data_IF_349817160420
#
_entry.id   IF_349817160420
#
_cell.length_a   1.000
_cell.length_b   1.000
_cell.length_c   1.000
_cell.angle_alpha   90.00
_cell.angle_beta   90.00
_cell.angle_gamma   90.00
#
_symmetry.space_group_name_H-M   'P 1'
#
loop_
_entity.id
_entity.type
_entity.pdbx_description
1 polymer ?
#
# COMPACT_ATOMS: atom_id res chain seq x y z
N UNK A 1 -18.54 -18.16 -7.87
CA UNK A 1 -19.81 -17.42 -7.05
C UNK A 1 -19.63 -16.31 -6.76
N UNK A 2 -20.27 -15.40 -7.06
CA UNK A 2 -20.02 -14.04 -6.41
C UNK A 2 -21.09 -13.87 -5.04
N UNK A 3 -20.25 -13.64 -4.22
CA UNK A 3 -21.39 -13.29 -2.56
C UNK A 3 -22.06 -12.28 -2.92
N UNK A 4 -23.69 -12.84 -2.32
CA UNK A 4 -24.54 -11.36 -2.85
C UNK A 4 -23.99 -9.94 -1.58
N UNK A 5 -23.25 -10.23 -0.33
CA UNK A 5 -21.80 -8.75 0.00
C UNK A 5 -21.87 -8.22 -1.13
N UNK A 6 -20.34 -8.98 -2.48
CA UNK A 6 -19.96 -7.99 -3.17
C UNK A 6 -20.47 -7.67 -3.69
N UNK A 7 -21.61 -8.48 -4.36
CA UNK A 7 -22.48 -7.59 -5.54
C UNK A 7 -23.23 -6.17 -4.69
N UNK A 8 -23.38 -5.94 -3.53
CA UNK A 8 -23.90 -5.25 -2.72
C UNK A 8 -23.35 -3.62 -2.96
N UNK A 9 -21.85 -4.21 -2.23
CA UNK A 9 -20.20 -3.61 -2.73
C UNK A 9 -20.13 -2.56 -4.02
N UNK A 10 -19.81 -3.50 -5.12
CA UNK A 10 -20.45 -2.88 -6.58
C UNK A 10 -21.81 -2.24 -6.88
N UNK A 11 -22.89 -2.33 -6.72
CA UNK A 11 -23.97 -1.35 -6.63
C UNK A 11 -24.01 -0.53 -5.85
N UNK A 12 -22.94 0.12 -4.39
CA UNK A 12 -23.15 1.18 -3.69
C UNK A 12 -21.71 1.86 -4.75
N UNK A 13 -20.86 1.36 -4.67
CA UNK A 13 -20.28 2.05 -5.48
C UNK A 13 -20.31 2.44 -6.82
N UNK A 14 -21.22 1.78 -7.65
CA UNK A 14 -21.96 2.78 -8.83
C UNK A 14 -23.17 4.04 -8.46
N UNK A 15 -23.54 3.76 -7.07
CA UNK A 15 -24.02 5.13 -7.03
C UNK A 15 -23.35 6.16 -7.05
N UNK A 16 -22.25 6.11 -6.54
CA UNK A 16 -20.91 6.94 -6.11
C UNK A 16 -20.42 7.13 -7.28
N UNK A 17 -19.50 6.83 -8.17
CA UNK A 17 -19.24 6.30 -9.35
C UNK A 17 -19.47 6.12 -10.37
N UNK A 18 -21.00 5.84 -10.73
CA UNK A 18 -21.55 5.11 -12.16
C UNK A 18 -21.12 3.70 -11.89
N UNK A 19 -22.14 3.06 -13.00
CA UNK A 19 -22.16 1.59 -13.21
C UNK A 19 -21.15 1.48 -14.00
N UNK A 20 -20.59 0.47 -13.95
CA UNK A 20 -19.23 -0.36 -14.36
C UNK A 20 -18.07 0.43 -14.64
N UNK A 21 -17.89 1.89 -13.49
CA UNK A 21 -16.69 2.38 -13.58
C UNK A 21 -15.43 1.69 -13.12
N UNK A 22 -15.51 0.95 -12.42
CA UNK A 22 -14.55 -0.41 -11.79
C UNK A 22 -13.84 -0.75 -13.48
N UNK A 23 -14.56 -0.86 -14.74
CA UNK A 23 -13.96 -1.36 -15.65
C UNK A 23 -12.77 -0.34 -16.63
N UNK A 24 -12.85 0.75 -15.98
CA UNK A 24 -11.59 1.97 -16.16
C UNK A 24 -10.95 1.57 -15.96
N UNK A 25 -10.52 0.65 -14.83
CA UNK A 25 -8.94 0.40 -14.43
C UNK A 25 -8.90 1.53 -13.28
N UNK A 26 -8.49 1.00 -11.82
CA UNK A 26 -8.36 1.30 -10.30
C UNK A 26 -6.67 1.62 -10.32
N UNK A 27 -5.89 1.90 -9.99
CA UNK A 27 -4.61 1.37 -9.89
C UNK A 27 -4.31 0.73 -8.91
N UNK A 28 -3.86 -0.16 -9.62
CA UNK A 28 -3.62 -1.78 -8.43
C UNK A 28 -3.25 -1.53 -7.18
N UNK A 29 -2.57 -0.46 -6.36
CA UNK A 29 -1.94 -0.18 -5.45
C UNK A 29 -3.07 0.51 -4.73
N UNK A 30 -4.06 1.30 -5.12
CA UNK A 30 -4.94 1.68 -4.17
C UNK A 30 -6.32 0.60 -3.93
N UNK A 31 -6.16 -0.61 -5.25
CA UNK A 31 -7.40 -1.51 -4.50
C UNK A 31 -6.15 -2.64 -3.28
N UNK A 32 -5.05 -2.43 -3.53
CA UNK A 32 -4.34 -3.20 -2.36
C UNK A 32 -4.44 -2.29 -0.90
N UNK A 33 -4.21 -0.88 -1.19
CA UNK A 33 -4.63 -0.57 0.37
C UNK A 33 -5.82 -0.29 0.84
N UNK A 34 -6.87 -0.06 0.30
CA UNK A 34 -8.46 -0.17 0.12
C UNK A 34 -8.65 -2.00 0.86
N UNK A 35 -8.10 -2.85 -0.02
CA UNK A 35 -8.62 -4.46 1.02
C UNK A 35 -7.42 -4.49 2.27
N UNK A 36 -6.30 -3.70 2.37
CA UNK A 36 -5.72 -4.29 3.87
C UNK A 36 -6.52 -3.43 4.53
N UNK A 37 -6.58 -1.86 4.59
CA UNK A 37 -7.58 -0.97 5.25
C UNK A 37 -8.37 -2.01 5.80
N UNK A 38 -9.74 -2.44 4.96
CA UNK A 38 -10.64 -3.60 5.18
C UNK A 38 -10.47 -4.86 6.00
N UNK A 39 -9.22 -5.67 5.82
CA UNK A 39 -8.57 -6.17 6.46
C UNK A 39 -8.37 -5.78 8.23
N UNK A 40 -7.72 -5.14 8.22
CA UNK A 40 -7.75 -4.16 9.19
C UNK A 40 -8.44 -3.78 10.51
N UNK A 41 -9.49 -2.92 9.98
CA UNK A 41 -10.86 -2.40 10.31
C UNK A 41 -11.46 -3.77 10.74
N UNK A 42 -11.91 -4.74 9.89
CA UNK A 42 -12.46 -6.06 10.12
C UNK A 42 -11.38 -6.62 11.89
N UNK A 43 -9.89 -7.12 11.62
CA UNK A 43 -9.44 -7.60 12.64
C UNK A 43 -9.02 -7.03 14.03
N UNK A 44 -9.35 -5.43 13.74
CA UNK A 44 -9.74 -4.55 15.23
C UNK A 44 -11.31 -4.84 15.68
N UNK A 45 -11.99 -5.77 14.69
CA UNK A 45 -13.38 -5.21 15.44
C UNK A 45 -14.40 -4.83 15.00
N UNK A 46 -14.31 -4.03 14.27
CA UNK A 46 -15.37 -2.99 13.17
C UNK A 46 -16.06 -3.80 12.49
N UNK A 47 -17.48 -3.20 12.60
CA UNK A 47 -18.45 -4.25 11.89
C UNK A 47 -19.51 -3.13 11.20
N UNK A 48 -19.22 -2.18 11.24
CA UNK A 48 -19.78 -0.38 10.27
C UNK A 48 -20.01 -0.72 9.44
N UNK A 49 -19.38 -1.19 8.73
CA UNK A 49 -19.53 -1.46 6.86
C UNK A 49 -19.33 -3.13 6.62
N UNK A 50 -19.41 -3.56 5.59
CA UNK A 50 -19.15 -5.03 5.34
C UNK A 50 -17.52 -5.21 4.81
N UNK A 51 -16.80 -4.73 5.50
CA UNK A 51 -15.38 -4.99 5.74
C UNK A 51 -14.76 -6.01 4.92
N UNK A 52 -15.20 -7.43 4.75
CA UNK A 52 -14.27 -8.43 4.40
C UNK A 52 -15.10 -8.53 2.73
N UNK A 53 -16.40 -7.90 2.50
CA UNK A 53 -16.78 -8.23 1.41
C UNK A 53 -16.27 -6.87 -0.02
N UNK A 54 -15.64 -5.65 1.29
CA UNK A 54 -14.89 -4.70 0.21
C UNK A 54 -13.69 -5.23 0.04
N UNK A 55 -12.64 -6.04 1.05
CA UNK A 55 -11.63 -6.53 0.96
C UNK A 55 -11.50 -7.21 -0.31
N UNK A 56 -12.37 -8.27 -0.27
CA UNK A 56 -13.20 -9.78 -1.38
C UNK A 56 -12.84 -8.56 -3.18
N UNK A 57 -13.95 -7.73 -2.63
CA UNK A 57 -14.03 -6.85 -4.30
C UNK A 57 -12.96 -6.09 -4.81
N UNK A 58 -11.88 -5.49 -4.03
CA UNK A 58 -10.58 -5.23 -4.42
C UNK A 58 -9.69 -6.04 -4.96
N UNK A 59 -9.80 -7.22 -3.91
CA UNK A 59 -8.87 -8.35 -4.85
C UNK A 59 -9.03 -8.67 -5.95
N UNK A 60 -10.81 -8.89 -6.54
CA UNK A 60 -11.32 -9.42 -7.71
C UNK A 60 -10.87 -8.34 -8.46
N UNK A 61 -10.79 -6.99 -8.33
CA UNK A 61 -10.56 -5.95 -8.96
C UNK A 61 -8.86 -6.33 -9.96
N UNK A 62 -7.83 -5.94 -9.00
CA UNK A 62 -6.97 -6.47 -9.08
C UNK A 62 -6.89 -7.89 -9.58
N UNK A 63 -7.14 -9.03 -9.57
CA UNK A 63 -7.45 -10.51 -10.22
C UNK A 63 -7.86 -9.92 -11.44
N UNK A 64 -8.74 -9.33 -11.67
CA UNK A 64 -9.04 -9.11 -13.08
C UNK A 64 -8.25 -7.94 -14.02
N UNK A 65 -7.68 -6.92 -13.71
CA UNK A 65 -6.73 -6.05 -14.00
C UNK A 65 -5.28 -6.64 -14.25
N UNK A 66 -5.12 -7.73 -13.41
CA UNK A 66 -3.91 -8.12 -13.52
C UNK A 66 -4.13 -9.03 -14.64
N UNK A 67 -5.21 -10.07 -15.33
CA UNK A 67 -5.71 -10.91 -15.99
C UNK A 67 -5.73 -10.27 -17.51
N UNK A 68 -6.50 -8.71 -17.22
CA UNK A 68 -6.58 -8.06 -18.60
C UNK A 68 -5.43 -7.49 -19.45
N UNK A 69 -4.54 -6.90 -18.30
CA UNK A 69 -2.95 -6.40 -18.56
C UNK A 69 -2.15 -7.28 -19.59
N UNK A 70 -2.33 -8.95 -19.09
CA UNK A 70 -1.32 -9.69 -19.41
C UNK A 70 -1.75 -10.15 -20.94
N UNK A 71 -3.47 -9.86 -20.98
CA UNK A 71 -4.29 -10.44 -22.44
C UNK A 71 -4.09 -8.97 -23.10
N UNK A 72 -3.24 -7.93 -22.76
CA UNK A 72 -3.34 -6.95 -23.20
C UNK A 72 -4.47 -6.19 -24.28
N UNK A 73 -5.70 -6.36 -23.36
CA UNK A 73 -7.01 -5.46 -23.15
C UNK A 73 -7.14 -4.53 -22.29
N UNK A 74 -5.62 -4.18 -20.93
CA UNK A 74 -5.66 -2.74 -20.56
C UNK A 74 -5.01 -2.20 -20.56
N UNK A 75 -4.74 -1.10 -19.96
CA UNK A 75 -3.22 -0.03 -19.41
C UNK A 75 -2.23 -1.07 -19.26
N UNK A 76 -1.00 -1.41 -19.19
CA UNK A 76 -0.61 -1.66 -18.26
C UNK A 76 0.11 -0.85 -17.25
N UNK A 77 -0.28 0.56 -17.25
CA UNK A 77 0.07 1.53 -16.10
C UNK A 77 -0.99 1.58 -14.84
N UNK A 78 -1.65 0.73 -15.07
CA UNK A 78 -2.94 0.24 -13.82
C UNK A 78 -1.80 -0.48 -13.04
N UNK A 79 -1.10 -1.31 -13.41
CA UNK A 79 -0.28 -2.42 -12.13
C UNK A 79 1.27 -1.08 -11.94
N UNK A 80 0.66 -0.53 -10.87
CA UNK A 80 1.23 0.80 -10.45
C UNK A 80 2.37 -0.16 -9.15
N UNK A 81 1.97 -1.43 -9.02
CA UNK A 81 2.89 -2.01 -7.72
C UNK A 81 4.30 -2.44 -7.86
N UNK A 82 5.47 -2.17 -7.11
CA UNK A 82 6.68 -2.57 -7.19
C UNK A 82 7.03 -4.08 -7.55
N UNK A 83 8.21 -4.25 -8.28
CA UNK A 83 8.35 -5.09 -9.03
C UNK A 83 9.50 -5.82 -8.83
N UNK A 84 9.73 -5.59 -7.06
CA UNK A 84 11.19 -6.24 -6.62
C UNK A 84 11.68 -7.25 -6.33
N UNK A 85 10.69 -8.25 -6.43
CA UNK A 85 10.62 -9.69 -6.63
C UNK A 85 10.09 -10.48 -8.21
N UNK A 86 11.26 -10.60 -9.49
CA UNK A 86 11.12 -11.13 -10.20
C UNK A 86 9.56 -12.34 -10.52
N UNK A 87 8.67 -12.47 -11.03
CA UNK A 87 7.39 -13.51 -10.93
C UNK A 87 8.36 -14.77 -10.76
N UNK A 88 7.91 -15.74 -9.92
CA UNK A 88 8.61 -17.29 -9.32
C UNK A 88 7.82 -17.78 -10.54
N UNK A 89 8.50 -18.05 -11.53
CA UNK A 89 7.75 -18.90 -12.51
C UNK A 89 7.27 -19.91 -12.16
N UNK A 90 7.40 -20.39 -10.84
CA UNK A 90 6.77 -21.60 -10.32
C UNK A 90 5.07 -21.45 -9.63
N UNK A 91 4.41 -20.34 -9.70
CA UNK A 91 3.17 -19.50 -9.16
C UNK A 91 2.34 -19.96 -10.23
N UNK A 92 2.86 -19.49 -11.45
CA UNK A 92 2.15 -19.44 -12.84
C UNK A 92 1.61 -20.77 -13.20
N UNK A 93 3.08 -21.26 -13.19
CA UNK A 93 3.07 -23.07 -13.51
C UNK A 93 1.87 -23.29 -12.90
N UNK A 94 1.74 -23.53 -11.38
CA UNK A 94 0.58 -24.14 -10.40
C UNK A 94 -0.48 -23.73 -10.59
N UNK A 95 -0.67 -22.48 -11.22
CA UNK A 95 -2.52 -21.78 -11.40
C UNK A 95 -2.37 -22.37 -13.05
N UNK A 96 -1.58 -22.65 -13.69
CA UNK A 96 -1.65 -22.79 -15.20
C UNK A 96 -2.26 -24.04 -15.16
N UNK A 97 -1.16 -25.45 -14.39
CA UNK A 97 -1.54 -26.51 -14.58
C UNK A 97 -3.07 -27.29 -13.74
N UNK A 98 -3.02 -26.08 -12.33
CA UNK A 98 -4.26 -26.47 -11.68
C UNK A 98 -5.72 -25.63 -12.33
N UNK A 99 -5.33 -24.69 -13.41
CA UNK A 99 -6.31 -24.38 -14.41
C UNK A 99 -6.88 -25.70 -15.44
N UNK A 100 -5.90 -25.97 -15.67
CA UNK A 100 -5.88 -27.00 -16.78
C UNK A 100 -6.78 -28.38 -16.45
N UNK A 101 -5.95 -28.38 -15.42
CA UNK A 101 -6.47 -30.10 -14.83
C UNK A 101 -7.82 -29.69 -14.66
N UNK A 102 -8.26 -28.51 -14.39
CA UNK A 102 -9.97 -28.28 -13.69
C UNK A 102 -10.69 -28.23 -15.25
N UNK A 103 -10.17 -27.70 -15.87
CA UNK A 103 -10.59 -27.38 -17.67
C UNK A 103 -11.02 -28.75 -18.34
N UNK A 104 -9.62 -29.55 -18.35
CA UNK A 104 -9.34 -30.56 -19.58
C UNK A 104 -8.89 -31.90 -17.92
N UNK A 105 -9.48 -32.20 -16.80
CA UNK A 105 -9.59 -33.29 -15.94
C UNK A 105 -9.16 -34.64 -16.98
N UNK A 106 -8.05 -34.95 -16.34
CA UNK A 106 -6.53 -36.26 -17.09
C UNK A 106 -8.07 -37.40 -17.22
N UNK A 107 -8.05 -37.55 -18.58
CA UNK A 107 -8.33 -39.06 -19.00
C UNK A 107 -7.66 -40.15 -19.01
N UNK A 108 -8.18 -40.45 -18.03
CA UNK A 108 -7.04 -41.97 -17.39
C UNK A 108 -6.46 -42.86 -19.04
N UNK A 109 -5.29 -42.25 -19.35
CA UNK A 109 -4.54 -43.17 -20.26
C UNK A 109 -3.17 -42.59 -20.82
N UNK A 110 -2.26 -43.66 -19.95
CA UNK A 110 -0.31 -44.03 -20.75
C UNK A 110 -0.07 -42.84 -21.94
N UNK A 111 0.96 -41.63 -21.91
CA UNK A 111 2.26 -42.38 -22.29
C UNK A 111 3.11 -40.61 -21.72
N UNK A 112 4.13 -41.68 -22.01
CA UNK A 112 5.10 -40.79 -21.08
C UNK A 112 6.37 -40.25 -22.27
N UNK A 113 7.10 -39.29 -22.74
CA UNK A 113 8.25 -38.81 -23.10
C UNK A 113 8.31 -36.98 -23.18
N UNK A 114 8.92 -36.25 -22.16
CA UNK A 114 10.26 -35.82 -22.85
C UNK A 114 10.54 -34.67 -23.19
N UNK A 115 10.97 -33.40 -22.29
CA UNK A 115 12.58 -32.45 -21.98
C UNK A 115 12.44 -31.42 -23.50
N UNK A 116 12.94 -30.54 -23.10
CA UNK A 116 14.34 -30.09 -21.86
C UNK A 116 14.02 -27.92 -22.37
N UNK A 117 15.05 -27.56 -21.71
CA UNK A 117 14.93 -25.76 -21.17
C UNK A 117 15.21 -25.01 -22.29
N UNK A 118 15.10 -23.96 -21.82
CA UNK A 118 15.77 -22.39 -22.67
C UNK A 118 15.63 -21.71 -21.68
N UNK A 119 17.10 -20.93 -21.81
CA UNK A 119 17.99 -20.13 -20.39
C UNK A 119 17.47 -18.38 -21.05
N UNK A 120 17.76 -17.75 -19.84
CA UNK A 120 18.22 -15.85 -19.75
C UNK A 120 16.82 -15.02 -20.68
N UNK A 121 16.59 -14.04 -19.87
CA UNK A 121 16.78 -12.72 -20.63
C UNK A 121 16.30 -11.54 -19.75
N UNK A 122 17.42 -10.93 -18.75
CA UNK A 122 17.25 -9.28 -18.40
C UNK A 122 15.86 -8.61 -18.12
N UNK A 123 15.97 -8.07 -16.62
CA UNK A 123 14.91 -7.26 -15.81
C UNK A 123 15.52 -5.90 -17.20
N UNK A 124 14.04 -5.43 -17.32
CA UNK A 124 13.90 -4.01 -17.70
C UNK A 124 13.99 -3.00 -16.86
N UNK A 125 14.78 -2.01 -16.64
CA UNK A 125 14.01 -0.83 -15.51
C UNK A 125 13.16 -0.18 -16.05
N UNK A 126 12.52 0.34 -15.45
CA UNK A 126 10.90 1.01 -16.25
C UNK A 126 11.55 2.09 -15.13
N UNK A 127 11.45 3.34 -15.83
CA UNK A 127 11.64 4.48 -15.25
C UNK A 127 11.30 5.06 -13.55
N UNK A 128 11.85 5.50 -12.87
CA UNK A 128 11.25 5.72 -11.46
C UNK A 128 10.14 6.88 -11.29
N UNK A 129 8.88 6.19 -10.77
CA UNK A 129 8.04 7.45 -10.10
C UNK A 129 9.01 8.36 -8.89
N UNK A 130 8.82 10.07 -8.84
CA UNK A 130 9.68 10.64 -7.94
C UNK A 130 9.93 10.01 -6.78
N UNK A 131 11.17 10.20 -6.38
CA UNK A 131 10.87 9.65 -4.57
C UNK A 131 10.15 9.76 -3.79
N UNK A 132 10.18 9.19 -2.80
CA UNK A 132 9.19 9.31 -1.40
C UNK A 132 9.58 9.61 -0.04
N UNK A 133 9.60 10.86 0.05
CA UNK A 133 10.13 10.81 1.28
C UNK A 133 8.82 10.76 2.65
N UNK A 134 9.01 10.04 3.73
CA UNK A 134 8.26 9.80 4.88
C UNK A 134 8.77 11.47 5.96
N UNK A 135 8.21 12.14 6.44
CA UNK A 135 8.08 13.20 7.68
C UNK A 135 7.54 12.44 8.98
N UNK A 136 8.97 11.92 9.67
CA UNK A 136 8.51 11.52 11.05
C UNK A 136 8.69 12.48 12.10
N UNK A 137 7.96 12.60 13.49
CA UNK A 137 8.07 13.53 14.36
C UNK A 137 7.22 13.71 15.78
N UNK A 138 7.18 14.44 16.42
CA UNK A 138 6.55 14.79 17.59
C UNK A 138 4.88 15.12 17.16
N UNK A 139 4.29 14.68 17.71
CA UNK A 139 2.22 15.30 17.48
C UNK A 139 2.01 15.16 19.15
N UNK A 140 2.27 14.92 19.36
CA UNK A 140 1.28 15.21 20.91
C UNK A 140 1.88 15.95 21.60
N UNK A 141 1.24 16.58 22.63
CA UNK A 141 2.07 17.54 23.77
C UNK A 141 2.21 18.97 22.78
N UNK A 142 1.75 19.00 21.66
CA UNK A 142 2.20 20.39 20.70
C UNK A 142 0.54 20.71 20.09
N UNK A 143 0.60 22.12 19.80
CA UNK A 143 -0.76 22.65 19.00
C UNK A 143 -0.74 22.34 17.97
N UNK A 144 -2.23 21.54 17.40
CA UNK A 144 -2.59 20.90 16.12
C UNK A 144 -1.93 19.97 16.34
N UNK A 145 -1.48 19.36 17.27
CA UNK A 145 -0.48 17.88 16.75
C UNK A 145 0.66 18.32 16.36
N UNK A 146 0.99 19.24 16.34
CA UNK A 146 2.38 19.78 15.41
C UNK A 146 2.23 19.62 13.67
N UNK A 147 0.70 19.62 13.56
CA UNK A 147 0.49 20.05 12.05
C UNK A 147 1.39 20.69 11.04
N UNK A 148 1.15 21.72 11.58
CA UNK A 148 1.82 23.30 11.15
C UNK A 148 3.31 22.57 10.96
N UNK A 149 4.12 22.07 11.50
CA UNK A 149 5.46 22.04 11.22
C UNK A 149 5.93 20.50 10.33
N UNK A 150 4.92 19.63 9.94
CA UNK A 150 5.07 18.14 9.46
C UNK A 150 4.63 19.51 8.08
N UNK A 151 3.19 20.32 7.81
CA UNK A 151 3.29 21.50 6.86
C UNK A 151 4.62 21.93 5.77
N UNK A 152 5.17 22.35 7.25
CA UNK A 152 6.65 23.26 6.65
C UNK A 152 7.64 22.32 6.07
N UNK A 153 7.60 20.96 6.65
CA UNK A 153 8.63 20.12 6.56
C UNK A 153 8.47 19.64 4.70
N UNK A 154 6.66 19.06 4.61
CA UNK A 154 6.22 18.91 3.27
C UNK A 154 6.71 20.24 2.67
N UNK A 155 6.68 21.38 2.71
CA UNK A 155 6.40 22.38 1.70
C UNK A 155 7.99 22.38 1.20
N UNK A 156 9.34 22.17 2.36
CA UNK A 156 10.33 21.94 1.26
C UNK A 156 10.22 20.86 0.80
N UNK A 157 10.19 19.67 0.73
CA UNK A 157 10.52 18.23 0.31
C UNK A 157 9.60 18.12 -0.95
N UNK A 158 8.52 18.66 -0.77
CA UNK A 158 7.97 17.99 -2.02
C UNK A 158 7.66 18.49 -3.43
N UNK A 159 8.87 19.90 -3.53
CA UNK A 159 9.72 19.65 -4.68
C UNK A 159 10.50 19.20 -5.10
N UNK A 160 10.98 18.03 -4.87
CA UNK A 160 11.57 16.94 -5.13
C UNK A 160 10.91 15.38 -4.98
N UNK A 161 10.61 15.65 -4.05
CA UNK A 161 9.77 14.30 -3.75
C UNK A 161 8.67 14.27 -3.06
N UNK A 162 7.81 13.31 -3.33
CA UNK A 162 6.33 12.55 -2.89
C UNK A 162 6.91 12.77 -1.64
N UNK A 163 5.67 13.63 -0.88
CA UNK A 163 5.71 13.43 0.45
C UNK A 163 4.09 13.18 1.48
N UNK A 164 5.04 12.04 2.64
CA UNK A 164 4.02 11.47 3.20
C UNK A 164 4.21 11.92 4.84
N UNK A 165 3.16 12.00 5.75
CA UNK A 165 3.65 12.51 6.74
C UNK A 165 2.37 11.89 7.80
N UNK A 166 2.12 11.62 9.17
CA UNK A 166 1.48 11.40 9.80
C UNK A 166 -0.06 12.11 9.71
N UNK A 167 0.63 13.42 9.64
CA UNK A 167 -0.27 14.33 9.19
C UNK A 167 -1.10 14.82 7.80
N UNK A 168 -0.84 13.95 7.03
CA UNK A 168 -1.29 14.14 5.76
C UNK A 168 -2.51 12.43 6.14
N UNK A 169 -1.57 11.84 6.94
CA UNK A 169 -2.20 10.38 7.05
C UNK A 169 -3.50 10.59 8.09
N UNK A 170 -3.97 11.73 8.90
CA UNK A 170 -4.82 12.11 9.55
C UNK A 170 -6.00 12.70 9.03
N UNK A 171 -5.29 13.53 8.18
CA UNK A 171 -6.28 14.18 7.22
C UNK A 171 -7.12 13.39 6.64
N UNK A 172 -6.42 12.48 5.37
CA UNK A 172 -7.19 11.72 4.56
C UNK A 172 -7.77 10.63 5.29
N UNK A 173 -7.37 10.85 6.54
CA UNK A 173 -8.76 9.75 7.67
C UNK A 173 -9.61 10.48 8.36
N UNK A 174 -9.72 12.15 7.62
CA UNK A 174 -10.84 12.55 8.15
C UNK A 174 -10.83 13.32 9.35
N UNK A 175 -9.73 13.01 10.46
CA UNK A 175 -9.05 13.48 11.67
C UNK A 175 -8.98 15.24 11.43
N UNK A 176 -9.65 15.90 12.30
CA UNK A 176 -9.30 16.92 12.57
C UNK A 176 -8.88 17.69 13.99
N UNK A 177 -7.34 18.12 14.20
CA UNK A 177 -6.61 18.59 14.91
C UNK A 177 -7.43 19.59 16.04
N UNK A 178 -8.30 20.19 15.20
CA UNK A 178 -8.71 21.41 16.04
C UNK A 178 -9.71 21.15 16.87
N UNK A 179 -11.10 19.85 16.29
CA UNK A 179 -12.26 19.75 16.81
C UNK A 179 -12.15 18.48 18.02
N UNK A 180 -10.86 17.49 17.38
CA UNK A 180 -11.04 16.13 18.46
C UNK A 180 -9.62 15.85 19.06
N UNK A 181 -9.06 16.48 19.96
CA UNK A 181 -7.50 16.14 20.56
C UNK A 181 -7.23 15.83 21.43
N UNK A 182 -7.82 14.42 21.61
CA UNK A 182 -7.45 13.25 22.22
C UNK A 182 -8.43 11.67 21.51
N UNK A 183 -9.05 11.88 20.61
CA UNK A 183 -10.20 10.95 20.46
C UNK A 183 -10.32 9.13 20.40
N UNK A 184 -10.00 8.60 19.35
CA UNK A 184 -10.09 7.55 19.22
C UNK A 184 -8.91 6.82 18.99
N UNK A 185 -7.50 8.04 18.63
CA UNK A 185 -5.89 7.37 19.03
C UNK A 185 -5.23 7.56 20.40
N UNK A 186 -6.68 7.77 21.37
CA UNK A 186 -5.75 8.30 22.58
C UNK A 186 -6.25 6.45 23.52
N UNK A 187 -7.01 6.14 22.41
CA UNK A 187 -6.95 4.54 23.12
C UNK A 187 -6.08 3.39 22.49
N UNK A 188 -5.68 1.92 23.19
CA UNK A 188 -5.00 1.31 22.94
C UNK A 188 -5.24 0.85 21.43
N UNK A 189 -6.63 0.69 20.65
CA UNK A 189 -6.88 0.35 19.60
C UNK A 189 -6.43 1.55 18.80
N UNK A 190 -6.69 2.82 18.64
CA UNK A 190 -6.37 3.65 17.89
C UNK A 190 -4.90 3.91 18.25
N UNK A 191 -4.07 3.55 18.75
CA UNK A 191 -2.53 4.02 19.00
C UNK A 191 -2.08 2.46 18.26
N UNK A 192 -3.06 1.57 17.74
CA UNK A 192 -2.79 0.42 17.13
C UNK A 192 -2.75 0.69 15.65
N UNK A 193 -4.11 1.14 15.84
CA UNK A 193 -4.14 1.77 13.88
C UNK A 193 -3.37 2.99 13.23
N UNK A 194 -2.89 3.87 14.05
CA UNK A 194 -2.32 4.86 13.55
C UNK A 194 -0.75 4.67 13.79
N UNK A 195 -0.22 3.67 14.48
CA UNK A 195 0.82 3.02 14.42
C UNK A 195 0.98 1.98 13.01
N UNK A 196 -0.08 1.28 12.89
CA UNK A 196 0.15 0.37 11.93
C UNK A 196 0.31 0.95 10.47
N UNK A 197 -0.34 2.14 10.36
CA UNK A 197 -0.63 3.15 8.93
C UNK A 197 0.63 3.54 9.00
N UNK A 198 1.39 4.02 10.37
CA UNK A 198 2.25 4.79 9.69
C UNK A 198 4.11 3.71 9.21
N UNK A 199 3.59 3.07 9.91
CA UNK A 199 4.92 1.49 9.50
C UNK A 199 4.40 0.96 8.03
N UNK A 200 3.43 0.69 8.07
CA UNK A 200 2.98 0.28 6.46
C UNK A 200 3.30 1.35 5.62
N UNK A 201 3.45 2.74 5.74
CA UNK A 201 3.52 3.69 4.77
C UNK A 201 5.36 3.86 4.56
N UNK A 202 6.11 3.61 5.44
CA UNK A 202 7.81 3.43 5.71
C UNK A 202 7.96 2.16 5.09
N UNK A 203 7.54 1.16 5.19
CA UNK A 203 7.70 -0.15 4.65
C UNK A 203 7.24 -0.81 3.40
N UNK A 204 6.82 1.00 2.53
CA UNK A 204 6.77 0.40 1.07
C UNK A 204 7.40 1.79 0.72
N UNK A 205 8.54 2.55 1.37
CA UNK A 205 9.72 3.05 1.05
C UNK A 205 10.92 2.02 0.61
N UNK A 206 11.32 2.79 -0.70
CA UNK A 206 12.63 1.92 -1.18
C UNK A 206 14.08 2.74 -1.60
N UNK A 207 14.50 2.11 -0.86
CA UNK A 207 15.88 2.80 -0.85
C UNK A 207 16.60 2.90 -1.99
N UNK A 208 16.49 2.35 -2.99
CA UNK A 208 16.90 1.99 -4.12
C UNK A 208 16.58 3.04 -5.19
N UNK A 209 15.42 3.62 -4.66
CA UNK A 209 14.64 4.24 -5.70
C UNK A 209 15.23 5.78 -5.12
N UNK A 210 15.64 5.89 -3.88
CA UNK A 210 16.34 7.17 -3.21
C UNK A 210 15.35 7.71 -2.03
N UNK A 211 14.01 6.80 -2.01
CA UNK A 211 13.14 7.35 -0.66
C UNK A 211 13.62 7.09 0.48
N UNK A 212 13.35 8.18 1.15
CA UNK A 212 14.05 8.12 2.68
C UNK A 212 13.37 9.02 3.65
N UNK A 213 13.78 8.98 4.74
CA UNK A 213 13.01 9.50 6.46
C UNK A 213 13.29 10.79 6.47
N UNK A 214 12.44 11.88 6.67
CA UNK A 214 12.58 13.52 7.35
C UNK A 214 12.46 13.26 8.75
N UNK A 215 13.22 13.77 10.01
CA UNK A 215 12.71 14.01 10.69
C UNK A 215 12.89 15.47 11.71
N UNK A 216 11.54 15.58 12.35
CA UNK A 216 11.57 17.15 12.52
C UNK A 216 12.11 16.96 13.83
N UNK A 217 12.42 18.55 14.44
CA UNK A 217 13.26 18.93 15.57
C UNK A 217 12.28 18.00 16.98
N UNK A 218 12.94 17.60 18.11
CA UNK A 218 12.49 16.67 19.13
C UNK A 218 11.90 15.56 19.08
N UNK A 219 12.65 14.65 17.17
CA UNK A 219 12.15 13.07 16.93
C UNK A 219 12.28 12.24 18.02
N UNK A 220 13.45 12.38 18.52
CA UNK A 220 14.52 12.00 19.99
C UNK A 220 13.43 11.41 21.08
N UNK A 221 12.46 12.42 21.19
CA UNK A 221 11.44 12.41 22.39
C UNK A 221 10.49 11.97 22.47
N UNK A 222 10.33 11.71 20.84
CA UNK A 222 8.78 10.95 20.72
C UNK A 222 9.03 9.60 20.81
N UNK A 223 7.80 9.14 21.41
CA UNK A 223 8.09 7.34 21.41
C UNK A 223 8.13 6.66 19.85
N UNK A 224 6.98 7.53 19.25
CA UNK A 224 6.22 7.11 17.81
C UNK A 224 7.01 6.89 16.68
N UNK A 225 8.04 8.53 16.99
CA UNK A 225 8.80 8.81 15.75
C UNK A 225 10.38 8.20 15.89
N UNK A 226 10.85 7.70 16.90
CA UNK A 226 11.55 7.04 17.42
C UNK A 226 11.52 5.37 16.80
N UNK A 227 10.16 4.77 16.89
CA UNK A 227 9.93 3.64 16.21
C UNK A 227 10.65 3.82 14.59
N UNK A 228 9.87 4.90 14.13
CA UNK A 228 9.62 5.27 12.68
C UNK A 228 10.94 4.77 12.01
N UNK A 229 11.74 6.07 12.88
CA UNK A 229 13.24 6.25 12.31
C UNK A 229 14.06 4.63 12.55
N UNK A 230 13.50 3.83 13.87
CA UNK A 230 14.42 2.60 13.98
C UNK A 230 14.50 1.44 12.52
N UNK A 231 12.85 1.56 12.47
CA UNK A 231 12.11 0.77 10.98
C UNK A 231 13.02 1.49 10.12
N UNK A 232 13.25 2.36 9.84
CA UNK A 232 13.92 3.32 8.54
C UNK A 232 15.37 2.63 8.52
N UNK A 233 15.83 2.96 9.86
CA UNK A 233 17.80 2.67 9.58
C UNK A 233 17.29 1.32 9.12
N UNK A 234 16.94 0.08 9.92
CA UNK A 234 16.60 -1.11 9.85
C UNK A 234 16.48 -1.83 8.16
N UNK A 235 15.22 -0.89 7.37
CA UNK A 235 15.05 -1.09 6.49
C UNK A 235 16.71 -0.27 4.88
N UNK A 236 17.71 0.61 5.94
CA UNK A 236 18.64 1.01 5.03
C UNK A 236 18.08 2.03 4.47
N UNK A 237 17.26 2.67 4.90
CA UNK A 237 16.86 3.77 4.24
C UNK A 237 17.96 5.01 5.15
N UNK A 238 17.90 6.61 4.07
CA UNK A 238 18.49 7.20 4.43
C UNK A 238 18.06 8.16 5.61
N UNK A 239 18.21 8.88 6.72
CA UNK A 239 17.87 9.69 7.55
C UNK A 239 18.03 10.94 7.37
N UNK A 240 17.06 11.91 6.95
CA UNK A 240 17.64 13.45 6.86
C UNK A 240 16.71 14.17 8.09
N UNK A 241 17.42 15.57 8.27
CA UNK A 241 16.20 16.27 9.61
C UNK A 241 15.55 17.09 7.76
N UNK A 242 14.61 17.79 8.64
CA UNK A 242 13.38 18.78 7.93
C UNK A 242 14.23 19.55 6.86
N UNK A 243 15.45 19.81 7.09
CA UNK A 243 15.73 20.74 6.19
C UNK A 243 17.24 19.88 5.00
N UNK A 244 16.74 18.39 5.07
CA UNK A 244 17.69 17.50 4.17
C UNK A 244 19.55 17.50 4.72
N UNK A 245 19.51 17.76 5.45
CA UNK A 245 20.58 17.47 6.63
C UNK A 245 20.87 15.98 6.55
N UNK A 246 21.64 15.34 6.54
CA UNK A 246 22.08 13.69 7.02
C UNK A 246 21.65 14.27 8.98
N UNK A 247 21.13 12.99 9.13
CA UNK A 247 21.05 12.52 11.02
C UNK A 247 21.78 11.44 11.05
N UNK A 248 22.92 11.62 11.50
CA UNK A 248 23.78 10.93 11.75
C UNK A 248 22.88 9.48 12.90
N UNK A 249 24.10 8.40 13.40
CA UNK A 249 23.32 7.58 14.81
C UNK A 249 24.33 8.19 15.71
#
# INVERSE_FOLDING_TARGET
HANIAEGWVLAEGAVKYEARNWEKGIPIGECLASTMRHLEDFKLGLRDEPHLAQARTNIGFILHYLGEIEAGRMDPAIDDMPKYVGRPTTVRNLIAEAVEEVMNPPQTGLDADEREVADSAVVHYVPHKRPTVYIAGPMRGYPLYNFPAFDEARDRWKTAYNVISPADLDREAGFDPAVDPEGFSGTHAGLVRVMYRDLDAILNLDPERGDCLAVLPGWQDSKGARVEVALARFLGLSVYDAHGTPVED
#
